data_IF_292046398357
#
_entry.id   IF_292046398357
#
_cell.length_a   1.000
_cell.length_b   1.000
_cell.length_c   1.000
_cell.angle_alpha   90.00
_cell.angle_beta   90.00
_cell.angle_gamma   90.00
#
_symmetry.space_group_name_H-M   'P 1'
#
loop_
_entity.id
_entity.type
_entity.pdbx_description
1 polymer ?
#
# COMPACT_ATOMS: atom_id res chain seq x y z
N UNK A 1 36.35 -99.03 -130.12
CA UNK A 1 35.96 -98.06 -129.01
C UNK A 1 36.88 -97.42 -128.45
N UNK A 2 37.46 -97.07 -129.19
CA UNK A 2 38.53 -95.35 -129.21
C UNK A 2 37.92 -94.66 -130.17
N UNK A 3 37.39 -94.46 -131.35
CA UNK A 3 36.45 -93.91 -132.22
C UNK A 3 35.45 -93.47 -131.79
N UNK A 4 35.01 -93.85 -131.30
CA UNK A 4 33.30 -93.66 -130.43
C UNK A 4 33.62 -92.41 -129.28
N UNK A 5 34.87 -92.06 -128.70
CA UNK A 5 35.62 -91.23 -127.80
C UNK A 5 35.63 -89.91 -128.61
N UNK A 6 36.44 -90.23 -129.40
CA UNK A 6 36.65 -89.23 -130.50
C UNK A 6 35.84 -88.45 -130.88
N UNK A 7 34.85 -89.07 -131.41
CA UNK A 7 33.56 -87.96 -132.34
C UNK A 7 32.96 -87.42 -131.02
N UNK A 8 32.57 -88.36 -129.72
CA UNK A 8 32.38 -87.14 -128.79
C UNK A 8 32.83 -86.03 -128.01
N UNK A 9 34.48 -86.37 -128.62
CA UNK A 9 35.68 -85.02 -127.89
C UNK A 9 35.35 -84.19 -129.36
N UNK A 10 35.28 -84.77 -130.54
CA UNK A 10 35.04 -83.59 -132.33
C UNK A 10 33.70 -83.06 -131.42
N UNK A 11 32.49 -83.56 -131.08
CA UNK A 11 31.19 -83.10 -131.06
C UNK A 11 31.16 -81.51 -129.89
N UNK A 12 32.02 -82.06 -128.69
CA UNK A 12 31.69 -80.95 -127.48
C UNK A 12 32.95 -79.90 -127.79
N UNK A 13 33.94 -80.42 -128.32
CA UNK A 13 34.78 -79.02 -129.32
C UNK A 13 34.22 -77.84 -130.37
N UNK A 14 33.14 -78.92 -131.04
CA UNK A 14 32.46 -78.05 -132.14
C UNK A 14 30.92 -77.36 -131.64
N UNK A 15 30.71 -77.67 -130.30
CA UNK A 15 29.56 -77.56 -129.29
C UNK A 15 30.00 -75.90 -128.70
N UNK A 16 31.26 -76.50 -128.00
CA UNK A 16 31.93 -75.31 -127.65
C UNK A 16 32.05 -73.93 -128.41
N UNK A 17 32.64 -74.28 -129.33
CA UNK A 17 33.19 -73.41 -130.23
C UNK A 17 32.04 -72.77 -131.38
N UNK A 18 30.86 -73.10 -131.35
CA UNK A 18 29.70 -72.69 -131.54
C UNK A 18 28.94 -71.57 -130.66
N UNK A 19 29.14 -72.20 -129.10
CA UNK A 19 28.87 -71.27 -128.31
C UNK A 19 29.82 -70.03 -127.83
N UNK A 20 31.27 -70.28 -127.86
CA UNK A 20 32.09 -69.29 -127.97
C UNK A 20 31.38 -68.47 -129.04
N UNK A 21 31.15 -68.83 -130.55
CA UNK A 21 31.42 -68.05 -131.27
C UNK A 21 29.58 -67.07 -131.33
N UNK A 22 28.52 -67.64 -130.59
CA UNK A 22 27.14 -66.85 -130.28
C UNK A 22 27.55 -66.22 -129.50
N UNK A 23 28.99 -66.16 -128.35
CA UNK A 23 29.13 -64.66 -127.54
C UNK A 23 30.00 -63.82 -128.09
N UNK A 24 30.44 -63.87 -129.35
CA UNK A 24 31.51 -63.13 -129.93
C UNK A 24 30.84 -62.35 -131.42
N UNK A 25 29.85 -62.69 -131.97
CA UNK A 25 29.47 -62.13 -132.99
C UNK A 25 27.98 -60.92 -132.70
N UNK A 26 28.03 -60.47 -132.22
CA UNK A 26 26.63 -58.98 -131.67
C UNK A 26 27.20 -57.66 -131.46
N UNK A 27 27.86 -57.36 -132.52
CA UNK A 27 27.81 -55.66 -132.63
C UNK A 27 26.79 -55.18 -132.49
N UNK A 28 26.88 -54.54 -131.22
CA UNK A 28 25.94 -53.27 -130.85
C UNK A 28 26.47 -52.23 -130.34
N UNK A 29 27.62 -51.59 -131.11
CA UNK A 29 28.56 -50.18 -130.26
C UNK A 29 28.01 -49.13 -130.06
N UNK A 30 26.39 -48.88 -131.12
CA UNK A 30 25.62 -47.74 -131.01
C UNK A 30 24.16 -47.09 -129.77
N UNK A 31 24.32 -48.18 -129.01
CA UNK A 31 23.12 -48.63 -127.99
C UNK A 31 23.79 -48.23 -126.63
N UNK A 32 25.04 -48.86 -126.58
CA UNK A 32 25.76 -49.06 -124.74
C UNK A 32 26.29 -47.31 -124.87
N UNK A 33 26.45 -46.11 -125.47
CA UNK A 33 26.95 -45.18 -125.00
C UNK A 33 25.63 -44.41 -124.59
N UNK A 34 24.25 -44.73 -124.81
CA UNK A 34 23.09 -43.81 -124.75
C UNK A 34 22.49 -44.51 -123.32
N UNK A 35 22.80 -45.49 -123.10
CA UNK A 35 22.44 -46.66 -121.92
C UNK A 35 22.93 -46.10 -120.99
N UNK A 36 24.08 -46.22 -120.69
CA UNK A 36 25.23 -45.97 -120.05
C UNK A 36 25.20 -44.47 -119.51
N UNK A 37 25.19 -43.44 -119.84
CA UNK A 37 24.89 -42.23 -119.89
C UNK A 37 23.54 -42.05 -119.12
N UNK A 38 22.65 -42.53 -119.37
CA UNK A 38 21.15 -42.74 -118.67
C UNK A 38 21.26 -43.66 -117.54
N UNK A 39 21.77 -44.23 -117.35
CA UNK A 39 21.82 -45.18 -115.87
C UNK A 39 22.58 -44.13 -115.09
N UNK A 40 23.88 -43.61 -115.61
CA UNK A 40 25.32 -42.60 -115.06
C UNK A 40 24.01 -41.75 -114.43
N UNK A 41 23.16 -40.89 -115.19
CA UNK A 41 22.56 -39.85 -114.84
C UNK A 41 21.28 -39.90 -113.96
N UNK A 42 20.88 -41.38 -114.16
CA UNK A 42 19.64 -42.26 -112.88
C UNK A 42 20.56 -42.66 -111.78
N UNK A 43 21.60 -42.71 -111.92
CA UNK A 43 22.42 -42.74 -110.70
C UNK A 43 23.12 -42.00 -109.90
N UNK A 44 23.21 -40.43 -110.51
CA UNK A 44 23.98 -39.21 -109.85
C UNK A 44 22.02 -38.63 -109.91
N UNK A 45 21.72 -38.76 -110.36
CA UNK A 45 19.98 -38.38 -109.73
C UNK A 45 19.35 -38.93 -108.21
N UNK A 46 19.60 -40.13 -108.32
CA UNK A 46 19.27 -41.28 -106.72
C UNK A 46 19.99 -40.72 -105.81
N UNK A 47 21.36 -40.37 -106.41
CA UNK A 47 22.41 -39.97 -105.34
C UNK A 47 21.46 -38.77 -104.49
N UNK A 48 21.52 -37.90 -105.74
CA UNK A 48 21.30 -36.46 -105.23
C UNK A 48 19.82 -36.25 -104.32
N UNK A 49 18.77 -36.93 -104.59
CA UNK A 49 17.45 -37.53 -104.04
C UNK A 49 17.93 -37.86 -102.84
N UNK A 50 18.17 -38.66 -102.77
CA UNK A 50 18.62 -39.22 -101.20
C UNK A 50 19.74 -38.01 -100.23
N UNK A 51 20.60 -37.54 -100.94
CA UNK A 51 21.36 -36.76 -100.47
C UNK A 51 20.46 -35.46 -100.16
N UNK A 52 19.86 -34.99 -101.05
CA UNK A 52 18.59 -33.92 -100.71
C UNK A 52 17.41 -34.64 -99.42
N UNK A 53 16.62 -35.75 -99.28
CA UNK A 53 16.37 -36.28 -98.56
C UNK A 53 16.78 -36.26 -96.74
N UNK A 54 17.88 -36.60 -96.86
CA UNK A 54 18.69 -36.35 -95.09
C UNK A 54 18.90 -35.03 -95.05
N UNK A 55 19.04 -34.24 -96.01
CA UNK A 55 19.61 -32.94 -96.13
C UNK A 55 18.34 -31.93 -95.19
N UNK A 56 17.24 -32.40 -95.67
CA UNK A 56 15.80 -31.68 -95.43
C UNK A 56 15.60 -32.32 -93.87
N UNK A 57 15.23 -33.53 -93.92
CA UNK A 57 15.55 -33.93 -92.67
C UNK A 57 16.76 -33.75 -91.51
N UNK A 58 17.28 -33.72 -92.03
CA UNK A 58 18.25 -32.93 -91.28
C UNK A 58 18.10 -31.49 -90.42
N UNK A 59 17.60 -30.64 -91.55
CA UNK A 59 17.01 -29.24 -90.99
C UNK A 59 15.81 -29.30 -90.70
N UNK A 60 15.48 -30.17 -90.58
CA UNK A 60 13.94 -30.65 -90.21
C UNK A 60 13.93 -31.05 -88.44
N UNK A 61 14.80 -31.39 -88.21
CA UNK A 61 15.32 -31.98 -86.91
C UNK A 61 16.08 -30.64 -86.04
N UNK A 62 16.84 -29.77 -86.64
CA UNK A 62 17.61 -28.98 -86.24
C UNK A 62 16.91 -27.77 -86.02
N UNK A 63 15.57 -27.33 -86.84
CA UNK A 63 14.52 -26.57 -86.78
C UNK A 63 13.83 -26.94 -85.53
N UNK A 64 13.35 -27.67 -85.21
CA UNK A 64 12.30 -28.92 -83.87
C UNK A 64 13.71 -28.94 -82.48
N UNK A 65 14.92 -29.09 -82.67
CA UNK A 65 15.59 -28.44 -81.87
C UNK A 65 15.97 -27.22 -81.36
N UNK A 66 16.20 -26.39 -82.17
CA UNK A 66 16.22 -24.63 -81.86
C UNK A 66 15.05 -24.16 -81.06
N UNK A 67 13.91 -24.60 -81.84
CA UNK A 67 12.54 -24.17 -81.22
C UNK A 67 12.27 -25.24 -79.20
N UNK A 68 12.89 -26.40 -79.45
CA UNK A 68 13.42 -27.22 -78.22
C UNK A 68 13.51 -26.43 -77.18
N UNK A 69 15.45 -26.07 -77.42
CA UNK A 69 15.70 -25.09 -77.10
C UNK A 69 15.32 -23.68 -76.09
N UNK A 70 14.62 -22.87 -77.56
CA UNK A 70 13.96 -21.84 -76.74
C UNK A 70 12.91 -22.17 -75.66
N UNK A 71 11.99 -23.01 -76.05
CA UNK A 71 11.07 -23.38 -75.24
C UNK A 71 11.36 -23.95 -73.64
N UNK A 72 12.82 -25.00 -74.10
CA UNK A 72 13.72 -24.73 -72.22
C UNK A 72 13.76 -24.06 -71.82
N UNK A 73 14.75 -22.83 -72.55
CA UNK A 73 14.84 -21.55 -71.75
C UNK A 73 13.60 -20.78 -71.19
N UNK A 74 12.50 -20.49 -71.81
CA UNK A 74 11.49 -20.22 -71.31
C UNK A 74 10.89 -20.90 -69.78
N UNK A 75 10.74 -21.90 -70.03
CA UNK A 75 10.49 -23.13 -68.81
C UNK A 75 11.71 -22.54 -68.16
N UNK A 76 12.57 -22.64 -68.27
CA UNK A 76 14.35 -21.83 -67.12
C UNK A 76 14.51 -20.67 -66.33
N UNK A 77 13.63 -19.82 -67.15
CA UNK A 77 13.55 -18.96 -66.60
C UNK A 77 12.48 -18.47 -65.56
N UNK A 78 11.19 -19.34 -66.47
CA UNK A 78 10.29 -19.04 -65.29
C UNK A 78 10.24 -19.93 -64.02
N UNK A 79 10.89 -20.97 -63.66
CA UNK A 79 11.51 -21.87 -62.83
C UNK A 79 12.32 -20.95 -61.58
N UNK A 80 13.05 -20.30 -62.97
CA UNK A 80 14.01 -19.22 -61.78
C UNK A 80 13.39 -18.30 -61.15
N UNK A 81 12.25 -17.18 -61.59
CA UNK A 81 11.50 -16.23 -61.42
C UNK A 81 10.47 -17.14 -60.08
N UNK A 82 10.08 -17.94 -60.19
CA UNK A 82 9.20 -18.93 -59.40
C UNK A 82 10.05 -18.82 -58.18
N UNK A 83 11.12 -19.73 -57.77
CA UNK A 83 12.34 -19.76 -57.51
C UNK A 83 12.31 -18.74 -56.03
N UNK A 84 13.05 -17.79 -56.77
CA UNK A 84 13.26 -16.28 -56.32
C UNK A 84 12.05 -15.71 -55.10
N UNK A 85 10.83 -16.11 -56.07
CA UNK A 85 9.85 -15.84 -55.22
C UNK A 85 9.35 -16.29 -53.94
N UNK A 86 9.54 -18.02 -54.07
CA UNK A 86 9.65 -18.78 -52.76
C UNK A 86 10.51 -18.19 -51.81
N UNK A 87 11.33 -18.31 -52.20
CA UNK A 87 12.41 -17.99 -51.19
C UNK A 87 12.29 -16.29 -50.83
N UNK A 88 11.66 -15.09 -51.33
CA UNK A 88 11.57 -14.16 -50.87
C UNK A 88 10.69 -14.24 -49.77
N UNK A 89 9.24 -15.13 -50.29
CA UNK A 89 8.46 -15.48 -49.41
C UNK A 89 8.64 -16.35 -48.31
N UNK A 90 9.77 -17.20 -48.40
CA UNK A 90 10.23 -17.76 -47.34
C UNK A 90 11.15 -17.08 -46.02
N UNK A 91 11.60 -16.23 -46.77
CA UNK A 91 12.38 -14.78 -46.20
C UNK A 91 11.71 -14.01 -44.84
N UNK A 92 10.33 -13.66 -45.82
CA UNK A 92 9.47 -13.16 -44.94
C UNK A 92 9.02 -13.88 -43.66
N UNK A 93 8.25 -15.37 -44.10
CA UNK A 93 8.48 -15.71 -43.19
C UNK A 93 8.99 -16.29 -42.21
N UNK A 94 10.16 -16.27 -42.56
CA UNK A 94 11.39 -16.47 -41.18
C UNK A 94 11.43 -14.88 -40.52
N UNK A 95 11.27 -14.19 -40.82
CA UNK A 95 11.27 -12.52 -40.17
C UNK A 95 10.11 -12.64 -39.11
N UNK A 96 8.78 -12.69 -39.90
CA UNK A 96 7.69 -12.85 -39.20
C UNK A 96 7.26 -13.79 -38.13
N UNK A 97 8.16 -15.25 -38.05
CA UNK A 97 8.31 -15.86 -37.00
C UNK A 97 9.26 -15.87 -35.85
N UNK A 98 10.33 -14.99 -36.62
CA UNK A 98 11.32 -14.21 -34.84
C UNK A 98 10.33 -13.36 -34.43
N UNK A 99 9.83 -12.31 -34.99
CA UNK A 99 8.80 -11.36 -34.55
C UNK A 99 7.61 -12.27 -33.28
N UNK A 100 7.13 -13.22 -34.26
CA UNK A 100 6.54 -13.88 -33.70
C UNK A 100 6.66 -14.44 -31.98
N UNK A 101 8.27 -15.09 -32.31
CA UNK A 101 8.62 -15.77 -31.25
C UNK A 101 9.05 -14.51 -29.89
N UNK A 102 9.18 -13.55 -30.02
CA UNK A 102 9.20 -12.11 -29.17
C UNK A 102 7.86 -11.83 -28.50
N UNK A 103 6.81 -12.25 -28.73
CA UNK A 103 5.60 -12.04 -28.06
C UNK A 103 5.44 -12.20 -26.62
N UNK A 104 5.73 -13.69 -26.33
CA UNK A 104 5.78 -14.68 -25.45
C UNK A 104 7.14 -13.81 -24.49
N UNK A 105 7.75 -12.66 -24.66
CA UNK A 105 8.61 -12.22 -23.57
C UNK A 105 8.08 -10.87 -23.79
N UNK A 106 7.36 -10.34 -24.48
CA UNK A 106 6.71 -9.34 -24.12
C UNK A 106 5.82 -9.21 -23.23
N UNK A 107 5.12 -10.52 -23.39
CA UNK A 107 4.03 -10.70 -22.62
C UNK A 107 4.56 -10.79 -21.11
N UNK A 108 5.62 -11.57 -21.22
CA UNK A 108 6.24 -11.23 -19.82
C UNK A 108 6.46 -10.42 -19.00
N UNK A 109 7.23 -9.62 -19.66
CA UNK A 109 7.51 -8.00 -19.41
C UNK A 109 6.31 -7.13 -18.23
N UNK A 110 5.52 -7.18 -19.53
CA UNK A 110 4.43 -6.83 -18.98
C UNK A 110 3.32 -7.36 -18.05
N UNK A 111 3.50 -9.02 -17.74
CA UNK A 111 3.36 -9.22 -16.51
C UNK A 111 4.21 -8.95 -15.00
N UNK A 112 5.33 -8.74 -15.45
CA UNK A 112 6.43 -7.90 -14.07
C UNK A 112 6.06 -6.77 -14.00
N UNK A 113 5.77 -6.12 -14.87
CA UNK A 113 5.26 -4.50 -14.76
C UNK A 113 3.86 -4.81 -14.05
N UNK A 114 3.20 -5.16 -14.51
CA UNK A 114 1.86 -5.63 -13.31
C UNK A 114 1.78 -6.03 -11.93
N UNK A 115 3.03 -6.81 -12.01
CA UNK A 115 3.78 -7.71 -10.66
C UNK A 115 4.14 -6.64 -9.82
N UNK A 116 5.16 -5.52 -10.34
CA UNK A 116 5.19 -4.11 -9.61
C UNK A 116 4.98 -3.57 -9.36
N UNK A 117 3.23 -3.14 -10.15
CA UNK A 117 2.55 -2.21 -10.01
C UNK A 117 1.87 -2.12 -8.76
N UNK A 118 1.49 -3.56 -8.63
CA UNK A 118 0.46 -4.22 -7.82
C UNK A 118 1.37 -4.35 -6.44
N UNK A 119 2.32 -4.27 -5.97
CA UNK A 119 3.99 -4.42 -5.35
C UNK A 119 3.74 -2.68 -4.81
N UNK A 120 3.70 -1.93 -5.43
CA UNK A 120 3.60 -0.60 -5.45
C UNK A 120 2.71 -0.42 -4.79
N UNK A 121 1.01 -0.35 -5.22
CA UNK A 121 0.08 -0.08 -4.55
C UNK A 121 0.22 -0.52 -3.47
N UNK A 122 0.50 -2.13 -3.26
CA UNK A 122 0.22 -2.11 -1.92
C UNK A 122 1.26 -1.60 -0.34
N UNK A 123 2.17 -0.93 -1.06
CA UNK A 123 3.49 -0.19 -0.47
C UNK A 123 2.22 1.38 -0.26
N UNK A 124 1.85 1.45 -0.78
CA UNK A 124 1.48 2.81 -0.83
C UNK A 124 -0.29 2.80 0.14
N UNK A 125 -1.02 1.48 0.05
CA UNK A 125 -2.19 1.75 1.11
C UNK A 125 -1.11 1.29 2.28
N UNK A 126 0.02 0.86 2.50
CA UNK A 126 0.90 0.47 3.76
C UNK A 126 0.76 1.71 4.70
N UNK A 127 1.36 2.71 3.54
CA UNK A 127 1.84 3.62 3.75
C UNK A 127 0.95 4.90 4.42
N UNK A 128 -0.61 4.45 3.63
CA UNK A 128 -1.41 5.39 3.79
C UNK A 128 -2.27 5.02 5.61
N UNK A 129 -2.03 3.78 5.76
CA UNK A 129 -2.29 3.16 6.64
C UNK A 129 -1.32 4.03 7.65
N UNK A 130 -0.49 3.82 7.94
CA UNK A 130 1.09 4.64 8.73
C UNK A 130 0.49 6.20 8.88
N UNK A 131 0.21 6.52 7.91
CA UNK A 131 -0.14 8.18 7.99
C UNK A 131 -1.35 8.31 8.79
N UNK A 132 -2.39 7.51 8.48
CA UNK A 132 -3.81 7.64 9.72
C UNK A 132 -3.37 7.46 10.72
N UNK A 133 -2.31 6.34 11.14
CA UNK A 133 -2.12 5.97 12.61
C UNK A 133 -1.25 7.17 12.88
N UNK A 134 0.01 7.78 12.71
CA UNK A 134 0.25 8.74 12.90
C UNK A 134 -0.41 9.95 12.98
N UNK A 135 -1.94 10.18 12.33
CA UNK A 135 -3.00 11.47 12.72
C UNK A 135 -3.20 11.30 13.93
N UNK A 136 -3.56 9.74 14.65
CA UNK A 136 -4.11 9.44 15.73
C UNK A 136 -3.34 9.57 16.61
N UNK A 137 -2.08 9.52 16.76
CA UNK A 137 -1.29 9.74 17.51
C UNK A 137 -0.85 11.32 17.61
N UNK A 138 -1.10 12.26 16.74
CA UNK A 138 -0.66 13.71 16.93
C UNK A 138 -2.37 13.98 17.69
N UNK A 139 -3.44 13.64 17.39
CA UNK A 139 -4.63 13.68 17.83
C UNK A 139 -4.55 13.45 19.86
N UNK A 140 -4.13 12.50 19.71
CA UNK A 140 -4.18 12.18 21.12
C UNK A 140 -3.23 12.43 22.23
N UNK A 141 -2.26 13.24 21.61
CA UNK A 141 -1.05 13.47 22.34
C UNK A 141 -1.58 15.24 22.68
N UNK A 142 -2.38 15.89 21.21
CA UNK A 142 -2.45 17.07 21.54
C UNK A 142 -4.00 17.15 22.47
N UNK A 143 -4.51 15.85 22.63
CA UNK A 143 -5.48 15.99 23.78
C UNK A 143 -5.37 15.81 25.19
N UNK A 144 -4.45 14.98 25.01
CA UNK A 144 -3.29 15.06 26.66
C UNK A 144 -2.61 16.08 27.08
N UNK A 145 -2.12 16.72 26.05
CA UNK A 145 -1.62 18.08 26.51
C UNK A 145 -2.73 19.50 27.22
N UNK A 146 -3.26 19.42 26.31
CA UNK A 146 -4.85 20.13 27.15
C UNK A 146 -5.09 19.82 28.17
N UNK A 147 -5.28 18.26 28.34
CA UNK A 147 -5.55 17.65 29.45
C UNK A 147 -4.79 18.33 30.83
N UNK A 148 -3.57 17.80 30.67
CA UNK A 148 -2.34 18.58 31.22
C UNK A 148 -2.49 19.53 31.90
N UNK A 149 -2.70 20.45 30.91
CA UNK A 149 -2.50 22.46 31.08
C UNK A 149 -3.81 22.83 31.76
N UNK A 150 -5.33 21.96 31.64
CA UNK A 150 -6.29 22.24 32.59
C UNK A 150 -6.02 21.64 33.92
N UNK A 151 -5.67 20.60 34.07
CA UNK A 151 -5.45 19.98 35.80
C UNK A 151 -4.11 20.80 36.38
N UNK A 152 -3.27 21.85 35.25
CA UNK A 152 -1.92 22.35 36.00
C UNK A 152 -3.30 23.97 36.31
N UNK A 153 -3.81 24.26 35.54
CA UNK A 153 -4.81 25.34 35.78
C UNK A 153 -5.67 25.61 37.04
N UNK A 154 -6.42 24.18 37.32
CA UNK A 154 -6.88 23.86 38.12
C UNK A 154 -6.42 23.80 39.85
N UNK A 155 -4.90 23.40 39.56
CA UNK A 155 -3.69 23.23 40.76
C UNK A 155 -3.49 24.24 41.16
N UNK A 156 -3.07 25.47 40.28
CA UNK A 156 -2.73 26.62 40.46
C UNK A 156 -3.50 27.51 40.74
N UNK A 157 -4.89 27.16 40.38
CA UNK A 157 -5.94 28.12 40.92
C UNK A 157 -6.22 27.88 42.52
N UNK A 158 -6.50 26.53 42.57
CA UNK A 158 -6.54 25.99 43.89
C UNK A 158 -5.85 25.73 45.47
N UNK A 159 -4.24 26.43 44.57
CA UNK A 159 -3.19 26.37 45.37
C UNK A 159 -3.36 28.29 45.81
N UNK A 160 -3.57 29.21 44.87
CA UNK A 160 -3.58 29.98 44.90
C UNK A 160 -5.22 30.88 45.98
N UNK A 161 -6.02 29.67 45.83
CA UNK A 161 -7.20 30.17 46.63
C UNK A 161 -7.07 30.22 47.83
N UNK A 162 -6.08 28.50 48.42
CA UNK A 162 -5.17 28.30 49.39
C UNK A 162 -4.39 29.54 50.29
N UNK A 163 -4.09 29.90 48.97
CA UNK A 163 -2.98 31.30 49.85
C UNK A 163 -3.37 32.02 50.70
N UNK A 164 -4.65 32.77 49.64
CA UNK A 164 -6.16 33.45 49.95
C UNK A 164 -6.27 33.03 51.30
N UNK A 165 -6.72 31.90 51.65
CA UNK A 165 -7.62 31.69 53.02
C UNK A 165 -6.52 31.66 54.35
N UNK A 166 -5.29 31.12 53.87
CA UNK A 166 -4.32 31.08 55.15
C UNK A 166 -3.83 32.82 54.94
N UNK A 167 -3.84 33.70 54.13
CA UNK A 167 -3.34 35.29 54.34
C UNK A 167 -4.82 35.99 55.09
N UNK A 168 -5.42 35.69 54.76
CA UNK A 168 -7.00 36.43 55.37
C UNK A 168 -7.42 35.47 57.13
N UNK A 169 -6.36 34.37 57.15
CA UNK A 169 -6.79 33.42 58.49
C UNK A 169 -5.82 34.46 59.22
N UNK A 170 -4.73 34.57 58.80
CA UNK A 170 -3.46 35.13 59.80
C UNK A 170 -4.00 36.71 59.43
N UNK A 171 -4.59 37.31 59.07
CA UNK A 171 -4.97 38.76 59.20
C UNK A 171 -5.89 38.51 60.18
N UNK A 172 -6.57 37.83 59.98
CA UNK A 172 -7.56 37.63 61.34
C UNK A 172 -7.30 37.37 62.91
N UNK A 173 -6.12 36.83 62.85
CA UNK A 173 -5.51 36.06 64.23
C UNK A 173 -5.02 37.77 64.20
N UNK A 174 -4.01 38.34 63.40
CA UNK A 174 -3.63 39.68 63.88
C UNK A 174 -4.27 40.60 64.44
N UNK A 175 -5.92 40.89 64.10
CA UNK A 175 -6.76 41.76 64.32
C UNK A 175 -7.15 41.24 65.71
N UNK A 176 -7.60 39.85 66.34
CA UNK A 176 -8.01 39.53 67.25
C UNK A 176 -7.15 39.35 68.47
N UNK A 177 -5.44 39.12 68.11
CA UNK A 177 -4.99 39.45 69.17
C UNK A 177 -4.48 40.76 69.51
N UNK A 178 -4.67 42.32 68.21
CA UNK A 178 -4.53 43.28 68.63
C UNK A 178 -5.80 43.65 69.45
N UNK A 179 -7.17 42.94 69.24
CA UNK A 179 -8.34 43.65 69.99
C UNK A 179 -8.11 42.72 71.28
N UNK A 180 -7.59 41.89 71.63
CA UNK A 180 -7.25 41.37 72.97
C UNK A 180 -6.07 42.44 73.88
N UNK A 181 -5.59 42.38 73.38
CA UNK A 181 -4.01 43.78 73.62
C UNK A 181 -5.02 45.37 74.06
N UNK A 182 -5.94 45.27 73.41
CA UNK A 182 -6.37 46.31 73.71
C UNK A 182 -7.67 46.43 74.72
N UNK A 183 -8.21 45.28 75.04
CA UNK A 183 -9.07 45.02 76.07
C UNK A 183 -8.25 44.92 77.09
N UNK A 184 -6.86 44.03 77.53
CA UNK A 184 -6.03 43.80 78.59
C UNK A 184 -5.02 45.20 79.11
N UNK A 185 -5.28 46.23 78.01
CA UNK A 185 -4.57 47.47 78.24
C UNK A 185 -5.72 48.53 78.78
N UNK A 186 -6.87 48.73 78.35
CA UNK A 186 -8.21 49.34 79.26
C UNK A 186 -8.18 48.82 80.21
N UNK A 187 -8.50 47.49 80.49
CA UNK A 187 -8.08 46.56 81.45
C UNK A 187 -7.54 46.77 82.79
N UNK A 188 -6.11 46.88 82.48
CA UNK A 188 -5.32 47.58 83.38
C UNK A 188 -5.31 48.83 83.82
N UNK A 189 -5.85 50.31 82.61
CA UNK A 189 -6.17 51.79 82.96
C UNK A 189 -7.10 51.57 83.81
N UNK A 190 -8.14 50.48 83.79
CA UNK A 190 -9.43 50.97 84.92
C UNK A 190 -8.57 50.49 85.93
N UNK A 191 -7.98 49.19 86.41
CA UNK A 191 -7.55 48.66 87.08
C UNK A 191 -6.43 50.07 87.78
N UNK A 192 -5.66 50.60 87.32
CA UNK A 192 -5.18 51.39 87.91
C UNK A 192 -5.59 52.58 88.70
N UNK A 193 -6.79 52.92 87.67
CA UNK A 193 -7.13 54.81 87.89
C UNK A 193 -8.55 53.90 89.15
N UNK A 194 -8.83 53.01 89.48
CA UNK A 194 -9.34 52.48 90.66
C UNK A 194 -8.49 52.49 91.89
N UNK A 195 -7.03 51.82 91.69
CA UNK A 195 -6.01 52.33 92.43
C UNK A 195 -5.82 53.38 92.94
N UNK A 196 -5.63 53.82 92.12
CA UNK A 196 -5.01 55.74 92.63
C UNK A 196 -6.36 56.15 93.26
N UNK A 197 -7.32 56.22 93.07
CA UNK A 197 -8.73 56.59 93.35
C UNK A 197 -8.51 56.18 94.67
N UNK A 198 -8.68 54.60 95.27
CA UNK A 198 -8.32 54.34 96.11
C UNK A 198 -7.23 55.17 96.87
N UNK A 199 -6.33 54.84 96.80
CA UNK A 199 -5.06 55.81 97.25
C UNK A 199 -5.26 56.93 97.68
N UNK A 200 -5.58 57.66 96.88
CA UNK A 200 -6.70 59.41 97.25
C UNK A 200 -7.28 59.16 98.56
N UNK A 201 -8.15 58.27 98.53
CA UNK A 201 -9.30 58.19 99.79
C UNK A 201 -8.34 57.95 100.37
N UNK A 202 -7.67 56.69 100.99
CA UNK A 202 -6.98 56.37 101.71
C UNK A 202 -6.04 57.85 102.56
N UNK A 203 -5.22 58.51 101.28
CA UNK A 203 -4.32 59.76 101.90
C UNK A 203 -5.05 60.44 102.74
N UNK A 204 -6.34 61.16 102.10
CA UNK A 204 -7.60 61.52 102.83
C UNK A 204 -7.82 61.31 104.22
N UNK A 205 -8.01 59.71 104.28
CA UNK A 205 -8.67 58.86 105.62
C UNK A 205 -7.59 59.66 106.53
N UNK A 206 -6.29 58.93 106.24
CA UNK A 206 -4.94 59.63 106.64
C UNK A 206 -4.69 60.80 107.30
N UNK A 207 -5.03 61.83 106.49
CA UNK A 207 -5.06 63.38 106.89
C UNK A 207 -6.41 63.30 107.88
N UNK A 208 -7.52 62.73 107.37
CA UNK A 208 -8.73 63.15 108.85
C UNK A 208 -8.54 62.48 110.45
N UNK A 209 -7.61 61.39 110.21
CA UNK A 209 -7.07 60.80 111.36
C UNK A 209 -6.37 61.60 111.89
N UNK A 210 -4.98 62.25 111.25
CA UNK A 210 -4.09 63.19 112.00
C UNK A 210 -4.66 64.18 112.43
N UNK A 211 -6.02 64.50 112.28
CA UNK A 211 -6.49 65.82 112.37
C UNK A 211 -7.50 65.77 113.56
N UNK A 212 -8.33 64.85 113.56
CA UNK A 212 -8.97 64.13 114.47
C UNK A 212 -9.25 62.73 115.16
N UNK A 213 -7.91 62.42 115.35
CA UNK A 213 -7.97 61.24 116.34
C UNK A 213 -8.56 59.33 115.85
N UNK A 214 -9.19 59.55 114.80
CA UNK A 214 -10.15 58.94 114.52
C UNK A 214 -10.21 58.40 113.45
N UNK A 215 -10.50 56.93 112.84
CA UNK A 215 -10.64 56.41 111.65
C UNK A 215 -11.62 55.69 111.29
N UNK A 216 -12.64 56.70 110.37
CA UNK A 216 -14.00 56.09 110.14
C UNK A 216 -13.70 54.85 109.38
N UNK A 217 -14.07 53.47 110.22
CA UNK A 217 -13.67 52.45 110.09
C UNK A 217 -14.92 52.06 109.25
N UNK A 218 -14.70 52.08 107.68
CA UNK A 218 -15.84 51.36 106.57
C UNK A 218 -16.29 50.63 106.90
N UNK A 219 -17.76 50.98 107.14
CA UNK A 219 -18.63 49.78 107.53
C UNK A 219 -18.28 49.23 106.36
N UNK A 220 -18.14 47.56 106.74
CA UNK A 220 -18.31 46.31 105.88
C UNK A 220 -19.91 46.40 106.09
N UNK A 221 -20.37 46.41 104.76
CA UNK A 221 -22.15 46.11 104.86
C UNK A 221 -21.66 44.79 104.96
N UNK A 222 -21.81 44.36 105.94
CA UNK A 222 -21.83 42.50 106.37
C UNK A 222 -23.51 42.31 106.10
N UNK A 223 -23.94 43.22 105.17
CA UNK A 223 -25.40 42.67 105.04
C UNK A 223 -25.75 42.20 103.31
N UNK A 224 -24.42 42.00 102.95
CA UNK A 224 -24.60 41.12 101.43
C UNK A 224 -22.70 40.45 101.49
N UNK A 225 -22.62 39.51 102.96
CA UNK A 225 -21.46 38.37 102.67
C UNK A 225 -22.60 37.22 102.10
N UNK A 226 -22.64 37.40 101.09
CA UNK A 226 -23.15 35.85 100.54
C UNK A 226 -22.29 34.90 100.98
N UNK A 227 -21.73 34.27 101.79
CA UNK A 227 -20.98 33.31 101.90
C UNK A 227 -20.75 32.36 100.77
N UNK A 228 -19.84 31.84 99.99
CA UNK A 228 -20.04 31.27 99.11
C UNK A 228 -20.77 29.73 99.52
N UNK A 229 -20.86 29.31 100.48
CA UNK A 229 -21.67 28.45 101.42
C UNK A 229 -23.39 28.34 101.32
N UNK A 230 -23.64 30.14 100.79
CA UNK A 230 -25.47 29.70 100.91
C UNK A 230 -25.42 30.02 99.48
N UNK A 231 -24.87 30.13 98.59
CA UNK A 231 -25.37 30.11 96.79
C UNK A 231 -25.68 28.84 96.63
N UNK A 232 -27.08 28.97 96.67
CA UNK A 232 -27.45 27.34 96.20
C UNK A 232 -27.23 27.13 94.13
N UNK A 233 -26.34 25.93 94.15
CA UNK A 233 -26.25 26.18 93.16
C UNK A 233 -27.10 25.58 92.32
N UNK A 234 -27.49 24.83 92.63
CA UNK A 234 -29.25 24.30 92.53
C UNK A 234 -30.34 25.22 92.36
N UNK A 235 -30.23 25.91 91.74
CA UNK A 235 -31.11 27.33 91.74
C UNK A 235 -32.88 26.23 90.71
N UNK A 236 -33.50 26.95 91.14
CA UNK A 236 -35.29 26.49 90.38
C UNK A 236 -34.93 26.40 89.08
N UNK A 237 -35.16 24.79 88.26
CA UNK A 237 -35.60 24.08 87.13
C UNK A 237 -35.44 25.36 86.30
N UNK A 238 -36.24 26.41 86.50
CA UNK A 238 -36.52 27.41 85.97
C UNK A 238 -35.44 28.22 84.93
N UNK A 239 -34.57 28.15 86.41
CA UNK A 239 -33.18 29.53 86.09
C UNK A 239 -31.71 28.52 85.56
N UNK A 240 -32.12 27.33 85.87
CA UNK A 240 -31.46 26.02 84.54
C UNK A 240 -31.68 25.97 83.52
N UNK A 241 -32.75 26.00 83.18
CA UNK A 241 -33.28 26.34 81.93
C UNK A 241 -33.35 27.52 80.84
N UNK A 242 -33.30 28.83 81.74
CA UNK A 242 -33.59 29.59 81.14
C UNK A 242 -31.16 30.29 80.61
N UNK A 243 -30.79 29.49 81.82
CA UNK A 243 -29.71 29.76 81.25
C UNK A 243 -28.98 28.19 80.15
N UNK A 244 -29.37 27.25 80.34
CA UNK A 244 -28.99 26.70 78.85
C UNK A 244 -29.61 26.96 77.42
N UNK A 245 -31.13 27.85 77.46
CA UNK A 245 -31.16 28.47 76.73
C UNK A 245 -30.66 29.69 76.38
N UNK A 246 -29.92 30.43 77.03
CA UNK A 246 -28.52 31.28 76.95
C UNK A 246 -27.86 30.73 76.25
N UNK A 247 -27.26 29.66 76.33
CA UNK A 247 -26.26 28.87 76.25
C UNK A 247 -26.21 28.25 74.83
N UNK A 248 -27.14 27.94 74.22
CA UNK A 248 -27.71 27.33 73.24
C UNK A 248 -28.19 28.72 71.93
N UNK A 249 -28.62 29.68 72.54
CA UNK A 249 -28.12 30.97 71.75
C UNK A 249 -26.92 31.37 71.04
N UNK A 250 -25.89 30.73 71.94
CA UNK A 250 -24.72 31.98 71.98
C UNK A 250 -23.26 30.75 71.36
N UNK A 251 -24.07 30.04 70.42
CA UNK A 251 -23.66 28.77 69.64
C UNK A 251 -24.07 29.15 68.30
N UNK A 252 -23.11 28.51 67.02
CA UNK A 252 -23.22 29.30 66.03
C UNK A 252 -24.36 27.84 65.17
N UNK A 253 -25.40 28.93 64.97
CA UNK A 253 -26.27 28.45 63.67
C UNK A 253 -25.77 27.28 62.57
N UNK A 254 -26.63 25.79 62.92
CA UNK A 254 -26.98 25.53 62.40
C UNK A 254 -27.95 25.45 61.34
N UNK A 255 -28.01 26.23 60.62
CA UNK A 255 -29.39 26.47 59.87
C UNK A 255 -28.74 25.88 58.42
N UNK A 256 -29.17 24.78 58.36
CA UNK A 256 -30.04 24.25 56.70
C UNK A 256 -31.22 25.10 56.77
N UNK A 257 -31.23 25.90 55.58
CA UNK A 257 -32.45 25.79 54.61
C UNK A 257 -32.09 27.41 53.65
N UNK A 258 -31.79 27.38 52.56
CA UNK A 258 -31.55 28.30 51.93
C UNK A 258 -32.09 27.00 50.46
N UNK A 259 -33.58 26.84 50.22
CA UNK A 259 -34.35 26.33 49.25
C UNK A 259 -34.17 27.01 47.66
N UNK A 260 -33.59 26.68 46.74
CA UNK A 260 -33.87 27.37 45.39
C UNK A 260 -33.59 26.19 44.63
N UNK A 261 -34.37 26.64 42.82
CA UNK A 261 -35.16 25.64 42.57
C UNK A 261 -35.15 24.27 41.66
N UNK A 262 -35.89 23.26 41.44
CA UNK A 262 -36.08 22.30 40.73
C UNK A 262 -35.32 22.65 39.08
N UNK A 263 -34.36 21.99 38.94
CA UNK A 263 -34.15 21.83 37.31
C UNK A 263 -33.74 20.67 36.97
N UNK A 264 -34.83 20.42 36.30
CA UNK A 264 -34.47 18.74 35.17
C UNK A 264 -33.14 18.59 34.72
N UNK A 265 -32.73 17.47 34.56
CA UNK A 265 -31.98 16.99 33.15
C UNK A 265 -31.70 15.65 33.82
N UNK A 266 -32.65 14.55 33.20
CA UNK A 266 -32.16 13.19 33.48
C UNK A 266 -30.47 12.54 32.99
N UNK A 267 -30.05 11.69 33.51
CA UNK A 267 -29.07 11.09 33.39
C UNK A 267 -29.10 10.03 33.92
N UNK A 268 -30.32 8.68 32.57
CA UNK A 268 -29.64 7.61 32.70
C UNK A 268 -29.73 6.98 31.58
N UNK A 269 -28.62 6.60 30.88
CA UNK A 269 -28.03 5.72 30.21
C UNK A 269 -26.70 5.06 30.85
N UNK A 270 -26.64 4.14 31.34
CA UNK A 270 -25.99 3.22 31.65
C UNK A 270 -25.25 2.00 30.70
N UNK A 271 -24.85 2.71 29.76
CA UNK A 271 -24.02 1.85 28.80
C UNK A 271 -22.83 1.36 29.32
N UNK A 272 -23.21 -0.22 29.68
CA UNK A 272 -22.09 -1.10 29.60
C UNK A 272 -21.17 -1.42 28.62
N UNK A 273 -19.65 -0.96 28.64
CA UNK A 273 -18.72 -1.63 27.92
C UNK A 273 -17.43 -1.92 28.86
N UNK A 274 -17.21 -2.81 29.05
CA UNK A 274 -16.09 -3.13 30.09
C UNK A 274 -14.99 -3.60 28.81
N UNK A 275 -13.74 -3.86 28.47
CA UNK A 275 -12.55 -4.18 27.51
C UNK A 275 -12.21 -5.89 28.05
N UNK A 276 -12.26 -6.44 26.45
CA UNK A 276 -11.19 -6.88 25.98
C UNK A 276 -10.26 -7.48 27.38
N UNK A 277 -10.46 -8.11 28.05
CA UNK A 277 -9.39 -9.41 28.42
C UNK A 277 -8.89 -10.54 27.33
N UNK A 278 -7.66 -10.42 26.48
CA UNK A 278 -7.14 -11.12 25.79
C UNK A 278 -6.30 -12.26 26.59
N UNK A 279 -6.07 -13.33 26.59
CA UNK A 279 -5.19 -14.32 26.35
C UNK A 279 -5.66 -15.83 26.60
N UNK A 280 -4.70 -16.35 24.66
CA UNK A 280 -4.06 -17.55 24.61
C UNK A 280 -5.16 -19.23 24.47
N UNK A 281 -4.78 -19.58 23.11
CA UNK A 281 -4.17 -20.80 22.60
C UNK A 281 -5.54 -21.80 23.01
N UNK A 282 -6.05 -22.29 22.16
CA UNK A 282 -5.36 -23.76 21.68
C UNK A 282 -5.25 -23.84 19.89
N UNK A 283 -4.27 -24.22 19.49
CA UNK A 283 -3.44 -25.22 17.95
C UNK A 283 -3.87 -26.36 18.12
N UNK A 284 -4.85 -27.07 17.72
CA UNK A 284 -4.63 -28.55 16.83
C UNK A 284 -5.34 -28.57 16.00
N UNK A 285 -4.53 -28.45 15.10
CA UNK A 285 -4.47 -29.95 14.13
C UNK A 285 -5.39 -30.82 13.06
N UNK A 286 -5.50 -30.86 11.83
CA UNK A 286 -5.85 -31.37 11.21
C UNK A 286 -4.92 -31.63 9.75
N UNK A 287 -3.98 -32.47 9.79
CA UNK A 287 -3.46 -33.47 9.16
C UNK A 287 -3.87 -34.03 8.30
N UNK A 288 -3.97 -33.72 6.71
CA UNK A 288 -3.84 -34.46 5.74
C UNK A 288 -3.22 -34.31 4.66
N UNK A 289 -1.94 -34.95 4.58
CA UNK A 289 -1.04 -35.14 3.93
C UNK A 289 -1.19 -36.51 2.66
N UNK A 290 -0.56 -36.27 1.74
CA UNK A 290 -1.33 -37.47 0.40
C UNK A 290 -0.71 -39.26 0.90
N UNK A 291 -1.52 -39.70 0.33
CA UNK A 291 -0.36 -40.88 -0.28
C UNK A 291 -1.67 -40.89 -1.66
#
# INVERSE_FOLDING_TARGET
>A
MLENLRDKFYSVQQDLTESLRNFTLGETSAQKHKFEHDYEKRLTHAGAELLHYYQTSWEGIHKCNEENVKKAEEVDTLIATMHCQSQQQLSWMQQLNLQLAQLPKLQQNVQDLMKTIGELEGLFEEVELHLIGLEDIIETQALQEKQLDERFKLALYKEKKMAHFEELRDKLEEDHQLRLQQLEENERQVLQERQQTFDEVFRKDLELYKAQGKIERISANLDKQAALEEIDLEGDEQAQAAFNEFLEDAGPVSSNDISFPSGDTSESDAAVMDEGGCKTKDTELCDSSKA
#
